data_IF_183714306060
#
_entry.id   IF_183714306060
#
_cell.length_a   1.000
_cell.length_b   1.000
_cell.length_c   1.000
_cell.angle_alpha   90.00
_cell.angle_beta   90.00
_cell.angle_gamma   90.00
#
_symmetry.space_group_name_H-M   'P 1'
#
loop_
_entity.id
_entity.type
_entity.pdbx_description
1 polymer ?
#
# COMPACT_ATOMS: atom_id res chain seq x y z
N UNK A 1 -6.53 -15.87 -4.39
CA UNK A 1 -8.16 -15.24 -3.98
C UNK A 1 -8.07 -13.75 -3.42
N UNK A 2 -7.16 -13.28 -2.35
CA UNK A 2 -7.21 -11.89 -1.93
C UNK A 2 -6.81 -10.89 -2.77
N UNK A 3 -5.84 -10.62 -3.79
CA UNK A 3 -5.35 -10.11 -4.53
C UNK A 3 -6.72 -9.34 -5.82
N UNK A 4 -7.41 -10.86 -5.81
CA UNK A 4 -8.28 -10.17 -6.68
C UNK A 4 -9.52 -9.40 -6.29
N UNK A 5 -9.65 -9.68 -5.01
CA UNK A 5 -11.25 -9.25 -4.18
C UNK A 5 -10.66 -7.47 -3.95
N UNK A 6 -9.27 -7.22 -3.67
CA UNK A 6 -8.82 -6.28 -3.08
C UNK A 6 -8.07 -5.64 -4.35
N UNK A 7 -7.38 -5.82 -5.32
CA UNK A 7 -6.78 -4.82 -6.28
C UNK A 7 -8.01 -4.07 -6.87
N UNK A 8 -9.47 -4.32 -7.16
CA UNK A 8 -10.37 -3.71 -8.10
C UNK A 8 -10.55 -2.23 -7.05
N UNK A 9 -10.04 -2.37 -5.98
CA UNK A 9 -10.72 -1.11 -4.87
C UNK A 9 -9.26 0.08 -4.80
N UNK A 10 -8.40 -0.51 -5.25
CA UNK A 10 -6.93 0.34 -4.70
C UNK A 10 -6.79 1.61 -6.18
N UNK A 11 -6.68 2.44 -5.59
CA UNK A 11 -7.31 3.61 -6.49
C UNK A 11 -6.89 4.96 -5.58
N UNK A 12 -5.70 5.56 -6.36
CA UNK A 12 -5.27 6.95 -5.47
C UNK A 12 -5.16 8.06 -6.34
N UNK A 13 -6.36 8.35 -7.39
CA UNK A 13 -6.21 9.35 -8.33
C UNK A 13 -6.24 10.76 -7.87
N UNK A 14 -6.89 10.99 -6.92
CA UNK A 14 -7.71 11.99 -6.11
C UNK A 14 -7.98 12.04 -4.75
N UNK A 15 -7.86 12.56 -3.76
CA UNK A 15 -8.45 12.02 -1.89
C UNK A 15 -9.54 11.85 -2.21
N UNK A 16 -10.56 12.02 -2.71
CA UNK A 16 -11.59 11.23 -2.93
C UNK A 16 -11.73 9.56 -3.00
N UNK A 17 -11.36 9.35 -4.36
CA UNK A 17 -10.65 8.00 -4.95
C UNK A 17 -10.09 7.27 -3.48
N UNK A 18 -8.95 8.08 -2.90
CA UNK A 18 -8.33 7.46 -2.00
C UNK A 18 -8.95 7.19 -0.73
N UNK A 19 -10.00 7.34 0.02
CA UNK A 19 -10.96 7.90 0.62
C UNK A 19 -11.79 6.71 0.78
N UNK A 20 -12.05 6.33 -0.34
CA UNK A 20 -13.23 5.27 -1.28
C UNK A 20 -12.51 4.05 -0.99
N UNK A 21 -11.10 4.13 -1.86
CA UNK A 21 -10.14 2.73 -1.54
C UNK A 21 -9.49 1.98 -0.16
N UNK A 22 -9.87 3.51 0.62
CA UNK A 22 -8.86 3.04 2.05
C UNK A 22 -10.49 2.60 2.53
N UNK A 23 -11.29 3.04 2.36
CA UNK A 23 -12.82 2.48 3.56
C UNK A 23 -12.80 0.94 3.11
N UNK A 24 -13.17 1.27 1.44
CA UNK A 24 -13.49 -0.42 0.91
C UNK A 24 -12.00 -1.46 1.51
N UNK A 25 -10.90 -1.30 1.51
CA UNK A 25 -9.73 -2.11 1.67
C UNK A 25 -9.74 -2.23 3.21
N UNK A 26 -10.25 -1.46 4.38
CA UNK A 26 -10.66 -1.51 5.54
C UNK A 26 -11.67 -2.46 5.50
N UNK A 27 -13.02 -2.15 4.99
CA UNK A 27 -13.63 -3.24 4.82
C UNK A 27 -13.30 -4.73 4.57
N UNK A 28 -12.80 -4.88 3.82
CA UNK A 28 -12.26 -6.47 3.55
C UNK A 28 -11.29 -6.89 5.18
N UNK A 29 -10.41 -5.88 5.05
CA UNK A 29 -9.56 -6.11 6.89
C UNK A 29 -10.29 -6.63 7.67
N UNK A 30 -11.30 -5.90 7.79
CA UNK A 30 -12.39 -6.18 9.08
C UNK A 30 -12.97 -7.14 8.98
N UNK A 31 -13.72 -7.77 7.62
CA UNK A 31 -14.02 -9.14 6.94
C UNK A 31 -12.94 -10.52 7.46
N UNK A 32 -11.87 -10.15 6.94
CA UNK A 32 -11.11 -11.26 6.95
C UNK A 32 -10.83 -11.25 8.66
N UNK A 33 -10.23 -10.33 9.15
CA UNK A 33 -9.63 -10.54 10.82
C UNK A 33 -11.17 -11.16 11.59
N UNK A 34 -12.53 -10.82 11.35
CA UNK A 34 -13.87 -11.60 11.86
C UNK A 34 -13.76 -12.76 11.79
N UNK A 35 -13.01 -13.18 10.49
CA UNK A 35 -13.59 -14.60 9.91
C UNK A 35 -11.92 -15.27 10.27
N UNK A 36 -10.74 -14.69 11.09
CA UNK A 36 -10.14 -15.74 11.88
C UNK A 36 -8.89 -15.65 10.22
N UNK A 37 -9.19 -15.17 9.81
CA UNK A 37 -7.80 -15.34 8.10
C UNK A 37 -6.88 -14.17 8.16
N UNK A 38 -6.15 -14.49 9.09
CA UNK A 38 -4.95 -13.34 9.53
C UNK A 38 -4.23 -13.52 7.63
N UNK A 39 -4.09 -14.13 7.09
CA UNK A 39 -3.19 -14.00 5.80
C UNK A 39 -4.26 -12.89 4.74
N UNK A 40 -5.30 -12.91 5.24
CA UNK A 40 -6.34 -11.93 4.53
C UNK A 40 -6.38 -10.65 4.71
N UNK A 41 -6.38 -10.38 6.30
CA UNK A 41 -6.46 -9.49 6.54
C UNK A 41 -4.77 -8.71 6.31
N UNK A 42 -3.89 -9.55 6.56
CA UNK A 42 -2.35 -8.68 6.50
C UNK A 42 -2.13 -8.45 4.65
N UNK A 43 -2.88 -9.04 3.92
CA UNK A 43 -2.83 -8.61 2.91
C UNK A 43 -3.69 -7.30 2.26
N UNK A 44 -4.78 -7.10 2.98
CA UNK A 44 -5.54 -6.01 2.83
C UNK A 44 -4.83 -5.04 3.10
N UNK A 45 -4.25 -5.08 4.94
CA UNK A 45 -3.38 -4.38 5.37
C UNK A 45 -1.86 -3.75 4.72
N UNK A 46 -1.11 -4.90 3.45
CA UNK A 46 -0.23 -4.49 2.72
C UNK A 46 -0.60 -3.62 1.51
N UNK A 47 -1.59 -3.54 1.01
CA UNK A 47 -2.20 -2.61 0.13
C UNK A 47 -2.78 -1.20 0.69
N UNK A 48 -2.91 -0.97 1.77
CA UNK A 48 -3.24 0.31 2.80
C UNK A 48 -1.37 0.79 2.71
N UNK A 49 -0.25 0.09 3.62
CA UNK A 49 1.08 0.32 2.98
C UNK A 49 1.72 0.84 1.65
N UNK A 50 0.71 -0.06 0.21
CA UNK A 50 1.09 0.54 -0.86
C UNK A 50 0.24 1.56 -1.26
N UNK A 51 -0.55 1.98 -1.20
CA UNK A 51 -1.73 2.70 -1.18
C UNK A 51 -0.41 4.37 -0.44
N UNK A 52 -0.31 3.87 0.40
CA UNK A 52 0.36 5.64 0.96
C UNK A 52 1.87 5.67 0.28
N UNK A 53 2.69 4.44 -0.16
CA UNK A 53 4.00 4.40 -0.48
C UNK A 53 3.80 5.47 -2.15
N UNK A 54 3.06 4.09 -2.65
CA UNK A 54 2.44 4.63 -3.90
C UNK A 54 2.06 6.38 -4.51
N UNK A 55 1.28 6.89 -3.42
CA UNK A 55 0.48 8.04 -3.95
C UNK A 55 1.74 8.56 -3.30
N UNK A 56 3.07 8.83 -2.58
CA UNK A 56 3.89 9.62 -2.27
C UNK A 56 5.05 10.06 -3.07
N UNK A 57 4.58 8.12 -3.69
CA UNK A 57 6.26 8.59 -4.80
C UNK A 57 5.35 9.05 -6.19
N UNK A 58 4.26 9.19 -6.54
CA UNK A 58 3.72 9.95 -7.41
C UNK A 58 3.49 10.93 -7.14
N UNK A 59 3.24 11.76 -6.00
CA UNK A 59 3.38 13.35 -5.61
C UNK A 59 5.08 13.44 -5.76
N UNK A 60 5.84 12.86 -5.31
CA UNK A 60 7.11 13.01 -5.84
C UNK A 60 7.37 13.51 -7.17
N UNK A 61 7.52 12.49 -8.14
CA UNK A 61 7.94 12.01 -9.33
C UNK A 61 7.22 12.30 -10.21
N UNK A 62 6.90 13.09 -10.88
CA UNK A 62 5.53 12.92 -12.33
C UNK A 62 5.45 11.63 -13.07
N UNK A 63 4.41 11.26 -13.00
CA UNK A 63 3.95 10.02 -13.51
C UNK A 63 4.28 8.92 -12.69
N UNK A 64 4.85 9.24 -11.31
CA UNK A 64 5.84 8.16 -10.80
C UNK A 64 6.85 7.66 -11.11
N UNK A 65 7.05 8.08 -12.21
CA UNK A 65 8.69 7.90 -12.79
C UNK A 65 10.20 8.19 -11.89
N UNK A 66 10.40 7.34 -10.80
CA UNK A 66 11.20 7.36 -10.13
C UNK A 66 12.77 7.53 -10.27
N UNK A 67 12.77 6.65 -11.26
CA UNK A 67 14.71 5.93 -12.06
C UNK A 67 14.68 6.06 -13.37
N UNK A 68 15.97 6.97 -13.40
CA UNK A 68 15.79 7.24 -15.49
C UNK A 68 16.41 5.54 -15.86
N UNK A 69 15.55 5.98 -17.10
CA UNK A 69 15.58 4.44 -18.22
C UNK A 69 15.06 3.58 -17.17
N UNK A 70 14.63 2.37 -18.67
CA UNK A 70 13.87 1.88 -17.85
C UNK A 70 14.41 0.10 -17.04
N UNK A 71 13.70 -0.40 -16.69
CA UNK A 71 14.36 -1.48 -15.65
C UNK A 71 15.28 -2.71 -16.67
N UNK A 72 16.21 -2.57 -16.18
CA UNK A 72 17.29 -3.95 -17.04
C UNK A 72 16.18 -5.34 -17.44
N UNK A 73 17.16 -5.88 -17.76
CA UNK A 73 15.32 -7.41 -18.74
C UNK A 73 15.69 -8.44 -17.60
N UNK A 74 17.05 -8.36 -16.91
CA UNK A 74 16.96 -9.59 -16.03
C UNK A 74 16.45 -9.21 -14.28
N UNK A 75 16.18 -7.76 -14.37
CA UNK A 75 15.61 -7.71 -13.38
C UNK A 75 13.95 -6.90 -13.44
N UNK A 76 13.40 -7.48 -14.68
CA UNK A 76 11.91 -7.44 -14.73
C UNK A 76 11.55 -7.92 -13.65
N UNK A 77 10.15 -7.08 -13.56
CA UNK A 77 9.03 -7.60 -12.19
C UNK A 77 9.96 -7.49 -10.61
N UNK A 78 10.92 -7.20 -10.97
CA UNK A 78 11.75 -7.06 -9.40
C UNK A 78 11.58 -5.60 -8.94
N UNK A 79 11.55 -5.65 -7.54
CA UNK A 79 11.41 -3.69 -7.03
C UNK A 79 12.71 -3.54 -7.19
N UNK A 80 13.39 -2.33 -7.14
CA UNK A 80 14.03 -1.61 -6.80
C UNK A 80 14.78 -0.55 -7.87
N UNK A 81 15.96 -0.10 -7.55
CA UNK A 81 16.88 1.08 -8.17
C UNK A 81 17.90 -0.22 -9.83
N UNK A 82 17.81 -0.80 -9.68
CA UNK A 82 18.82 -2.12 -10.51
C UNK A 82 19.99 -1.05 -11.50
N UNK A 83 20.62 -0.56 -10.51
CA UNK A 83 21.54 0.40 -10.70
C UNK A 83 21.42 1.67 -11.23
N UNK A 84 19.98 2.06 -11.88
CA UNK A 84 19.28 3.26 -12.31
C UNK A 84 19.48 4.60 -11.08
N UNK A 85 20.06 5.72 -11.82
CA UNK A 85 19.98 6.96 -11.26
C UNK A 85 18.54 7.20 -10.74
N UNK A 86 18.63 8.02 -9.19
CA UNK A 86 16.99 8.40 -8.95
C UNK A 86 16.32 9.75 -9.35
N UNK A 87 15.89 10.30 -10.08
CA UNK A 87 15.12 11.28 -10.70
C UNK A 87 15.07 12.32 -9.88
N UNK A 88 15.18 13.31 -9.57
CA UNK A 88 14.94 14.62 -8.73
C UNK A 88 13.57 14.94 -8.37
N UNK A 89 13.25 15.34 -7.51
CA UNK A 89 11.96 15.18 -6.69
C UNK A 89 10.68 16.45 -7.44
N UNK A 90 9.96 16.54 -7.81
CA UNK A 90 9.07 17.45 -7.87
C UNK A 90 9.46 18.23 -7.08
N UNK A 91 9.72 19.96 -7.39
CA UNK A 91 9.84 21.03 -5.78
C UNK A 91 8.22 21.55 -5.92
N UNK A 92 7.39 21.37 -6.63
CA UNK A 92 5.89 21.55 -6.05
C UNK A 92 4.98 20.12 -6.24
N UNK A 93 5.38 18.95 -4.63
CA UNK A 93 4.55 17.89 -4.99
C UNK A 93 2.83 17.96 -5.29
N UNK A 94 2.44 16.92 -6.36
CA UNK A 94 0.76 16.89 -6.46
C UNK A 94 0.11 16.97 -5.48
N UNK A 95 -0.50 18.10 -5.05
CA UNK A 95 -1.36 18.23 -3.47
C UNK A 95 -1.96 16.85 -3.35
N UNK A 96 -3.35 16.16 -4.56
CA UNK A 96 -3.63 15.33 -4.61
C UNK A 96 -2.98 14.19 -4.31
N UNK A 97 -2.20 13.83 -4.26
CA UNK A 97 -1.17 12.41 -4.17
C UNK A 97 -0.60 12.61 -2.79
N UNK A 98 -0.55 13.96 -2.64
CA UNK A 98 0.06 14.39 -0.85
C UNK A 98 -1.49 13.81 -0.13
N UNK A 99 -2.48 14.64 -0.34
CA UNK A 99 -3.61 14.20 0.30
C UNK A 99 -4.08 12.32 0.34
N UNK A 100 -3.92 11.98 -0.75
CA UNK A 100 -4.09 10.73 -1.12
C UNK A 100 -3.16 9.84 0.20
N UNK A 101 -1.59 10.13 -0.33
CA UNK A 101 -0.78 9.33 0.98
C UNK A 101 -0.96 9.53 2.42
N UNK A 102 -1.52 10.51 2.60
CA UNK A 102 -1.84 10.82 3.91
C UNK A 102 -3.03 9.70 4.60
N UNK A 103 -3.90 9.83 3.64
CA UNK A 103 -5.64 9.38 3.66
C UNK A 103 -4.70 7.34 4.49
N UNK A 104 -3.80 7.11 3.19
CA UNK A 104 -3.90 5.91 3.16
C UNK A 104 -2.38 5.30 4.18
N UNK A 105 -1.77 6.60 4.39
CA UNK A 105 -0.84 6.53 6.13
C UNK A 105 -1.84 6.31 7.13
N UNK A 106 -2.91 6.93 7.21
CA UNK A 106 -3.78 6.95 8.93
C UNK A 106 -4.38 5.79 8.96
N UNK A 107 -4.75 5.53 7.83
CA UNK A 107 -5.34 3.97 7.28
C UNK A 107 -4.74 2.42 8.09
N UNK A 108 -3.52 2.67 7.42
CA UNK A 108 -2.12 1.53 7.46
C UNK A 108 -2.05 1.85 8.83
N UNK A 109 -1.29 2.85 9.53
CA UNK A 109 -1.66 2.82 10.89
C UNK A 109 -2.58 2.12 11.69
N UNK A 110 -3.49 3.04 11.84
CA UNK A 110 -4.80 2.18 12.43
C UNK A 110 -4.46 0.76 12.36
N UNK A 111 -4.28 0.00 10.74
CA UNK A 111 -4.98 -1.02 10.66
C UNK A 111 -3.44 -2.08 11.48
N UNK A 112 -2.39 -1.48 11.54
CA UNK A 112 -1.70 -1.78 12.42
C UNK A 112 -1.75 -1.98 14.27
N UNK A 113 -2.42 -0.91 14.90
CA UNK A 113 -2.73 -0.85 15.72
C UNK A 113 -3.79 -1.55 16.40
N UNK A 114 -4.81 -2.44 15.40
CA UNK A 114 -5.84 -2.84 15.82
C UNK A 114 -5.33 -4.36 16.85
N UNK A 115 -5.82 -4.28 17.57
CA UNK A 115 -5.95 -5.08 18.89
C UNK A 115 -6.12 -6.68 18.01
N UNK A 116 -7.52 -6.58 17.54
CA UNK A 116 -7.66 -8.18 16.71
C UNK A 116 -6.38 -8.34 15.78
N UNK A 117 -5.96 -7.57 14.81
CA UNK A 117 -5.03 -7.38 14.15
C UNK A 117 -3.61 -7.89 14.59
N UNK A 118 -3.60 -7.15 15.86
CA UNK A 118 -1.86 -7.87 16.89
C UNK A 118 -2.48 -9.28 17.20
N UNK A 119 -3.27 -9.69 17.85
CA UNK A 119 -3.56 -10.92 17.95
C UNK A 119 -3.38 -11.96 17.29
N UNK A 120 -3.82 -11.68 15.95
CA UNK A 120 -3.88 -12.91 14.86
C UNK A 120 -2.37 -12.94 14.32
N UNK A 121 -1.98 -11.54 14.11
CA UNK A 121 -0.35 -11.74 13.66
C UNK A 121 0.69 -12.55 15.00
N UNK A 122 0.21 -12.16 16.16
CA UNK A 122 1.12 -13.25 17.13
C UNK A 122 1.10 -14.49 17.22
N UNK A 123 -0.36 -14.92 16.86
CA UNK A 123 -0.61 -16.60 16.58
C UNK A 123 0.04 -17.09 15.57
N UNK A 124 -0.10 -15.95 14.22
CA UNK A 124 0.19 -16.72 12.83
C UNK A 124 1.75 -16.99 13.29
N UNK A 125 2.45 -15.82 13.72
CA UNK A 125 4.42 -15.79 14.26
C UNK A 125 4.73 -16.98 14.88
N UNK A 126 3.63 -17.02 16.05
CA UNK A 126 4.20 -18.33 16.73
C UNK A 126 3.73 -19.59 16.07
N UNK A 127 2.77 -19.90 15.46
CA UNK A 127 2.70 -21.25 14.57
C UNK A 127 3.68 -21.14 13.54
N UNK A 128 3.89 -20.18 12.61
CA UNK A 128 5.22 -20.04 11.02
C UNK A 128 5.94 -19.68 11.58
N UNK A 129 6.72 -18.66 12.47
CA UNK A 129 7.91 -17.93 12.38
C UNK A 129 7.70 -16.74 11.83
N UNK A 130 8.95 -15.90 11.91
CA UNK A 130 9.00 -14.55 11.21
C UNK A 130 9.41 -14.56 9.87
#
# INVERSE_FOLDING_TARGET
PYKGEILPHWRFKDAAAAHESAAAIWGLLEGYLKAGDFVGADMARKFLQMGFTRARRYANHAGGKKYAGPVPADKKGQSGAHGRAELPRNPQPDVDKVEAARIFKQKWDEAKALPEYQRQKAAFEAKYGK
#
